data_IF_141095150858
#
_entry.id   IF_141095150858
#
_cell.length_a   1.000
_cell.length_b   1.000
_cell.length_c   1.000
_cell.angle_alpha   90.00
_cell.angle_beta   90.00
_cell.angle_gamma   90.00
#
_symmetry.space_group_name_H-M   'P 1'
#
loop_
_entity.id
_entity.type
_entity.pdbx_description
1 polymer ?
#
# COMPACT_ATOMS: atom_id res chain seq x y z
N UNK A 1 -31.05 -19.26 41.04
CA UNK A 1 -29.49 -18.75 40.71
C UNK A 1 -29.23 -18.87 39.42
N UNK A 2 -28.60 -18.00 38.53
CA UNK A 2 -27.42 -18.15 37.01
C UNK A 2 -27.76 -18.26 36.12
N UNK A 3 -28.58 -17.93 35.66
CA UNK A 3 -28.73 -17.59 33.88
C UNK A 3 -28.65 -16.34 33.30
N UNK A 4 -28.12 -14.88 34.70
CA UNK A 4 -27.77 -14.12 34.01
C UNK A 4 -26.32 -13.71 33.44
N UNK A 5 -25.61 -14.59 33.68
CA UNK A 5 -24.23 -14.56 33.47
C UNK A 5 -23.09 -15.12 32.49
N UNK A 6 -24.27 -15.56 31.63
CA UNK A 6 -23.82 -16.63 30.56
C UNK A 6 -23.72 -15.55 29.31
N UNK A 7 -24.55 -14.95 29.37
CA UNK A 7 -24.86 -14.26 28.30
C UNK A 7 -23.95 -12.23 28.19
N UNK A 8 -23.51 -12.16 29.06
CA UNK A 8 -22.31 -11.53 29.16
C UNK A 8 -21.27 -11.76 28.81
N UNK A 9 -20.89 -13.06 29.05
CA UNK A 9 -19.48 -13.53 28.79
C UNK A 9 -19.61 -13.37 27.22
N UNK A 10 -20.31 -13.84 26.42
CA UNK A 10 -21.00 -14.04 24.78
C UNK A 10 -20.35 -12.40 24.37
N UNK A 11 -20.97 -12.05 24.59
CA UNK A 11 -20.73 -10.28 24.06
C UNK A 11 -19.47 -9.57 24.89
N UNK A 12 -19.07 -9.75 25.52
CA UNK A 12 -17.17 -9.51 25.58
C UNK A 12 -16.21 -10.07 24.80
N UNK A 13 -16.38 -11.66 24.27
CA UNK A 13 -16.06 -11.92 23.25
C UNK A 13 -16.17 -11.84 21.41
N UNK A 14 -17.25 -11.23 21.61
CA UNK A 14 -17.69 -10.68 20.11
C UNK A 14 -17.02 -9.45 19.58
N UNK A 15 -17.34 -8.47 21.06
CA UNK A 15 -16.38 -7.01 20.78
C UNK A 15 -15.13 -6.88 20.13
N UNK A 16 -14.26 -8.41 20.73
CA UNK A 16 -13.07 -8.06 20.79
C UNK A 16 -12.64 -8.76 19.40
N UNK A 17 -13.79 -9.47 18.38
CA UNK A 17 -13.52 -10.18 16.93
C UNK A 17 -14.00 -9.09 16.06
N UNK A 18 -14.58 -7.72 16.25
CA UNK A 18 -14.64 -6.75 14.89
C UNK A 18 -13.74 -5.48 15.43
N UNK A 19 -12.83 -5.56 13.90
CA UNK A 19 -11.91 -4.55 13.83
C UNK A 19 -10.90 -4.80 14.03
N UNK A 20 -10.12 -6.21 13.21
CA UNK A 20 -8.81 -5.90 13.11
C UNK A 20 -8.69 -5.07 11.93
N UNK A 21 -9.45 -4.24 11.91
CA UNK A 21 -8.31 -3.38 11.03
C UNK A 21 -6.77 -3.39 10.82
N UNK A 22 -6.36 -4.02 9.69
CA UNK A 22 -5.23 -4.95 9.77
C UNK A 22 -3.99 -3.71 9.17
N UNK A 23 -4.00 -3.12 10.07
CA UNK A 23 -2.69 -2.21 9.71
C UNK A 23 -1.52 -2.75 10.46
N UNK A 24 -0.82 -2.37 9.77
CA UNK A 24 1.01 -3.23 9.54
C UNK A 24 1.85 -2.57 11.17
N UNK A 25 1.92 -3.61 11.55
CA UNK A 25 2.96 -3.11 12.95
C UNK A 25 4.11 -1.95 12.91
N UNK A 26 4.30 -1.65 13.76
CA UNK A 26 5.44 -0.15 13.20
C UNK A 26 6.31 -0.42 13.29
N UNK A 27 6.50 -1.62 14.21
CA UNK A 27 7.98 -2.36 14.04
C UNK A 27 8.13 -2.77 12.34
N UNK A 28 7.17 -3.51 11.68
CA UNK A 28 7.41 -3.97 10.20
C UNK A 28 7.71 -2.37 9.06
N UNK A 29 6.81 -1.51 9.68
CA UNK A 29 6.70 0.03 8.96
C UNK A 29 8.54 0.33 8.97
N UNK A 30 9.01 0.43 9.90
CA UNK A 30 10.54 0.80 10.12
C UNK A 30 11.14 -0.07 9.52
N UNK A 31 11.45 -1.16 9.63
CA UNK A 31 11.98 -1.89 9.10
C UNK A 31 11.71 -2.24 7.52
N UNK A 32 10.24 -1.91 6.87
CA UNK A 32 10.39 -2.03 5.38
C UNK A 32 11.03 -0.37 5.08
N UNK A 33 10.55 0.17 5.79
CA UNK A 33 11.05 1.47 5.59
C UNK A 33 12.86 1.68 5.66
N UNK A 34 13.37 1.40 6.35
CA UNK A 34 14.62 1.43 6.33
C UNK A 34 15.28 0.43 5.17
N UNK A 35 14.80 -0.86 4.82
CA UNK A 35 15.16 -1.46 3.88
C UNK A 35 15.24 -0.97 2.40
N UNK A 36 14.21 0.03 2.52
CA UNK A 36 14.04 0.73 0.74
C UNK A 36 14.44 1.65 1.05
N UNK A 37 15.16 2.69 2.42
CA UNK A 37 15.65 3.95 2.41
C UNK A 37 16.56 5.04 0.99
N UNK A 38 16.72 4.01 0.40
CA UNK A 38 17.89 4.51 -0.93
C UNK A 38 16.89 4.82 -2.17
N UNK A 39 15.92 4.25 -1.88
CA UNK A 39 14.86 4.77 -3.22
C UNK A 39 12.91 5.62 -2.45
N UNK A 40 13.36 5.69 -0.93
CA UNK A 40 12.39 7.08 -0.64
C UNK A 40 12.02 8.12 -0.92
N UNK A 41 11.18 8.24 -1.49
CA UNK A 41 10.91 10.20 -1.62
C UNK A 41 11.44 10.43 -3.22
N UNK A 42 12.48 9.51 -3.81
CA UNK A 42 12.88 9.59 -4.83
C UNK A 42 11.95 9.70 -5.94
N UNK A 43 12.13 10.24 -7.06
CA UNK A 43 11.42 10.58 -8.03
C UNK A 43 11.24 9.20 -9.01
N UNK A 44 10.39 8.90 -9.86
CA UNK A 44 10.58 7.62 -11.09
C UNK A 44 11.28 6.61 -10.44
N UNK A 45 11.53 5.98 -9.33
CA UNK A 45 12.27 4.85 -8.59
C UNK A 45 11.10 4.09 -8.06
N UNK A 46 9.87 3.81 -8.33
CA UNK A 46 8.65 2.94 -7.61
C UNK A 46 9.21 1.59 -8.47
N UNK A 47 9.83 1.12 -9.18
CA UNK A 47 10.46 -0.18 -9.64
C UNK A 47 11.33 -0.66 -8.86
N UNK A 48 12.68 0.08 -8.64
CA UNK A 48 13.48 -0.08 -7.72
C UNK A 48 13.39 -0.61 -6.30
N UNK A 49 12.26 0.89 -6.06
CA UNK A 49 11.69 0.60 -4.27
C UNK A 49 10.57 -0.82 -4.43
N UNK A 50 9.95 -0.86 -5.77
CA UNK A 50 9.32 -2.22 -5.59
C UNK A 50 9.93 -3.61 -5.06
N UNK A 51 10.66 -3.85 -5.83
CA UNK A 51 12.07 -4.52 -5.81
C UNK A 51 13.12 -4.69 -4.88
N UNK A 52 13.53 -3.86 -4.06
CA UNK A 52 14.10 -4.08 -2.71
C UNK A 52 12.58 -4.37 -1.37
N UNK A 53 11.68 -3.71 -1.73
CA UNK A 53 10.47 -4.19 -0.86
C UNK A 53 9.90 -5.73 -1.00
N UNK A 54 9.63 -5.76 -2.36
CA UNK A 54 10.16 -7.53 -2.35
C UNK A 54 10.68 -8.41 -1.83
N UNK A 55 12.05 -7.92 -1.87
CA UNK A 55 13.20 -8.85 -1.29
C UNK A 55 12.98 -8.59 0.52
N UNK A 56 12.79 -7.47 0.89
CA UNK A 56 12.33 -7.75 2.17
C UNK A 56 11.23 -8.39 2.80
N UNK A 57 10.07 -8.44 2.05
CA UNK A 57 9.01 -9.45 2.60
C UNK A 57 9.29 -10.76 2.03
N UNK A 58 9.96 -11.46 1.38
CA UNK A 58 10.37 -12.94 0.88
C UNK A 58 10.91 -13.13 2.70
N UNK A 59 12.11 -11.87 3.25
CA UNK A 59 12.69 -12.47 3.93
C UNK A 59 12.05 -12.28 5.13
N UNK A 60 11.30 -11.50 5.00
CA UNK A 60 10.74 -11.41 6.74
C UNK A 60 9.23 -11.45 7.18
N UNK A 61 8.10 -11.76 5.99
CA UNK A 61 6.73 -11.76 6.10
C UNK A 61 6.75 -12.69 7.22
N UNK A 62 7.21 -14.08 7.28
CA UNK A 62 6.71 -14.99 8.78
C UNK A 62 7.16 -13.90 10.12
N UNK A 63 8.10 -13.22 10.43
CA UNK A 63 8.80 -12.48 11.33
C UNK A 63 7.81 -11.39 11.82
N UNK A 64 7.20 -11.09 10.88
CA UNK A 64 6.40 -9.81 10.82
C UNK A 64 4.68 -10.38 10.70
N UNK A 65 4.50 -11.31 11.05
CA UNK A 65 3.36 -11.44 10.87
C UNK A 65 2.50 -11.23 9.30
N UNK A 66 2.98 -11.01 8.34
CA UNK A 66 2.66 -10.70 7.22
C UNK A 66 1.99 -12.02 5.88
N UNK A 67 0.81 -12.37 6.05
CA UNK A 67 0.43 -13.26 5.54
C UNK A 67 -0.17 -13.40 4.23
N UNK A 68 -0.14 -12.11 3.39
CA UNK A 68 -0.54 -11.71 2.30
C UNK A 68 0.22 -10.51 1.97
N UNK A 69 0.32 -10.43 0.29
CA UNK A 69 0.82 -8.89 -0.12
C UNK A 69 0.65 -9.21 -1.35
N UNK A 70 0.50 -8.39 -2.25
CA UNK A 70 0.42 -8.41 -3.71
C UNK A 70 1.01 -7.10 -4.10
N UNK A 71 1.86 -6.99 -5.33
CA UNK A 71 1.99 -5.95 -5.81
C UNK A 71 1.57 -5.68 -7.04
N UNK A 72 0.73 -4.40 -7.69
CA UNK A 72 0.40 -3.76 -8.50
C UNK A 72 0.77 -2.43 -9.21
N UNK A 73 0.58 -3.02 -10.59
CA UNK A 73 0.89 -2.14 -11.94
C UNK A 73 -0.33 -1.08 -11.51
N UNK A 74 0.07 0.20 -11.47
CA UNK A 74 -1.49 0.77 -11.85
C UNK A 74 -0.66 1.74 -12.87
N UNK A 75 -1.35 1.89 -14.11
CA UNK A 75 -1.55 2.77 -15.22
C UNK A 75 -2.10 3.30 -15.42
N UNK A 76 -2.18 4.53 -16.60
CA UNK A 76 -3.18 5.21 -16.98
C UNK A 76 -3.96 4.59 -18.37
N UNK A 77 -5.61 4.68 -18.30
CA UNK A 77 -5.99 4.36 -19.12
C UNK A 77 -5.87 4.48 -20.41
N UNK A 78 -5.29 5.82 -21.11
CA UNK A 78 -5.53 5.82 -22.07
C UNK A 78 -3.85 6.26 -22.70
N UNK A 79 -2.64 5.30 -22.16
CA UNK A 79 -1.93 5.63 -22.50
C UNK A 79 -1.01 7.14 -22.25
N UNK A 80 -1.99 7.82 -21.14
CA UNK A 80 -1.41 8.74 -20.76
C UNK A 80 0.62 8.94 -20.23
N UNK A 81 1.02 9.67 -20.47
CA UNK A 81 2.34 10.01 -20.04
C UNK A 81 2.85 9.65 -18.06
N UNK A 82 1.94 10.50 -17.34
CA UNK A 82 1.85 10.85 -16.50
C UNK A 82 0.92 10.56 -15.02
N UNK A 83 1.53 9.97 -14.26
CA UNK A 83 0.38 9.85 -12.87
C UNK A 83 1.04 10.85 -12.15
N UNK A 84 0.44 11.35 -11.28
CA UNK A 84 1.01 12.27 -9.83
C UNK A 84 -0.06 12.33 -8.70
N UNK A 85 0.27 12.25 -7.68
CA UNK A 85 0.04 12.48 -6.15
C UNK A 85 0.21 13.38 -5.23
N UNK A 86 -0.77 14.10 -4.81
CA UNK A 86 -0.74 15.22 -4.08
C UNK A 86 0.14 14.86 -2.70
N UNK A 87 0.73 14.11 -2.06
CA UNK A 87 1.60 13.71 -1.09
C UNK A 87 2.83 13.93 -1.47
N UNK A 88 2.87 14.42 -2.82
CA UNK A 88 4.64 14.29 -3.39
C UNK A 88 4.28 15.89 -4.09
N UNK A 89 3.67 15.88 -5.49
CA UNK A 89 3.19 16.93 -6.19
C UNK A 89 2.26 16.60 -6.81
N UNK A 90 0.94 17.92 -7.73
CA UNK A 90 0.06 17.67 -8.28
C UNK A 90 0.99 17.80 -10.16
N UNK A 91 2.09 18.45 -10.09
CA UNK A 91 3.01 18.61 -11.73
C UNK A 91 3.60 17.96 -11.79
N UNK A 92 4.43 17.39 -10.84
CA UNK A 92 5.29 15.82 -10.91
C UNK A 92 5.46 14.74 -11.21
N UNK A 93 5.39 14.27 -11.95
CA UNK A 93 5.17 12.28 -12.22
C UNK A 93 6.02 11.61 -11.00
N UNK A 94 5.17 10.57 -10.83
CA UNK A 94 5.80 9.92 -9.88
C UNK A 94 5.99 8.70 -10.20
N UNK A 95 5.53 8.48 -11.64
CA UNK A 95 5.17 7.16 -12.61
C UNK A 95 5.92 7.44 -13.71
N UNK A 96 6.93 6.49 -14.48
CA UNK A 96 7.84 5.94 -15.06
C UNK A 96 6.81 5.80 -16.52
N UNK A 97 6.94 6.90 -17.56
CA UNK A 97 6.14 6.50 -18.89
C UNK A 97 4.79 6.11 -18.40
N UNK A 98 3.94 6.95 -17.48
CA UNK A 98 2.76 6.74 -17.30
C UNK A 98 2.41 5.28 -16.13
N UNK A 99 3.64 4.52 -15.71
CA UNK A 99 3.52 3.13 -14.70
C UNK A 99 4.24 3.76 -13.18
N UNK A 100 3.52 2.99 -12.51
CA UNK A 100 3.76 3.09 -11.30
C UNK A 100 3.38 1.77 -10.28
N UNK A 101 4.43 1.35 -9.47
CA UNK A 101 4.37 0.34 -8.63
C UNK A 101 3.97 0.36 -7.21
N UNK A 102 3.14 -0.29 -7.26
CA UNK A 102 2.61 -0.32 -5.48
C UNK A 102 2.61 -1.59 -4.74
N UNK A 103 3.10 -1.97 -3.45
CA UNK A 103 3.06 -3.28 -2.79
C UNK A 103 1.57 -2.83 -1.86
N UNK A 104 0.28 -3.58 -1.98
CA UNK A 104 -0.65 -4.02 -1.01
C UNK A 104 -0.41 -4.83 0.05
N UNK A 105 -0.15 -4.25 1.79
CA UNK A 105 0.17 -5.31 2.03
C UNK A 105 -0.91 -4.85 3.51
N UNK A 106 -1.61 -5.74 4.17
CA UNK A 106 -2.68 -5.70 5.14
C UNK A 106 -3.91 -4.62 4.86
N UNK A 107 -3.70 -4.27 3.75
CA UNK A 107 -4.82 -3.28 3.29
C UNK A 107 -4.30 -1.92 3.05
N UNK A 108 -2.87 -1.22 3.52
CA UNK A 108 -2.06 -0.54 3.31
C UNK A 108 -1.37 -0.50 1.93
N UNK A 109 -0.78 1.00 1.55
CA UNK A 109 0.27 0.83 0.47
C UNK A 109 1.40 1.25 0.92
N UNK A 110 1.85 0.88 0.18
CA UNK A 110 3.88 0.79 0.07
C UNK A 110 4.16 0.95 -1.07
N UNK A 111 4.85 2.33 -1.29
CA UNK A 111 5.87 3.24 -2.33
C UNK A 111 6.81 3.52 -1.68
N UNK A 112 7.51 4.24 -2.91
CA UNK A 112 7.83 5.14 -2.80
C UNK A 112 8.01 6.09 -2.10
N UNK A 113 6.76 6.56 -2.47
CA UNK A 113 5.89 8.11 -1.16
C UNK A 113 5.60 7.31 -0.20
N UNK A 114 5.49 6.49 0.21
CA UNK A 114 4.45 6.11 1.71
C UNK A 114 5.66 4.65 1.77
N UNK A 115 7.11 5.15 2.24
CA UNK A 115 7.59 3.94 2.76
C UNK A 115 7.37 3.28 4.37
N UNK A 116 6.29 3.92 4.57
CA UNK A 116 6.11 3.79 6.15
C UNK A 116 4.43 3.00 5.86
N UNK A 117 3.66 3.11 4.58
CA UNK A 117 1.95 2.55 4.24
C UNK A 117 1.66 3.81 4.61
N UNK A 118 0.44 3.65 4.02
CA UNK A 118 -0.94 4.83 3.77
C UNK A 118 -2.31 3.97 3.58
N UNK A 119 -3.22 4.24 4.26
CA UNK A 119 -4.38 3.50 4.30
C UNK A 119 -4.58 3.75 2.38
N UNK A 120 -4.66 2.10 1.97
CA UNK A 120 -5.00 2.24 0.36
C UNK A 120 -6.22 3.06 -0.04
N UNK A 121 -7.12 3.53 0.75
CA UNK A 121 -8.10 4.31 0.27
C UNK A 121 -7.74 5.54 0.13
N UNK A 122 -7.26 5.93 1.33
CA UNK A 122 -6.33 7.32 1.39
C UNK A 122 -5.42 7.88 0.28
N UNK A 123 -5.05 7.04 -0.64
CA UNK A 123 -3.42 6.96 -1.03
C UNK A 123 -4.33 7.05 -2.23
N UNK A 124 -5.13 5.84 -3.04
CA UNK A 124 -5.86 6.06 -4.21
C UNK A 124 -6.93 7.49 -4.57
N UNK A 125 -7.44 7.81 -3.35
CA UNK A 125 -8.10 9.36 -3.35
C UNK A 125 -7.11 10.42 -3.86
N UNK A 126 -6.15 10.46 -3.86
CA UNK A 126 -5.40 11.30 -4.05
C UNK A 126 -4.45 11.14 -5.33
N UNK A 127 -4.49 10.24 -6.64
CA UNK A 127 -4.29 9.67 -7.62
C UNK A 127 -4.78 10.98 -8.52
N UNK A 128 -3.42 11.33 -9.57
CA UNK A 128 -4.27 12.47 -10.98
C UNK A 128 -3.60 11.40 -11.95
N UNK A 129 -4.40 12.31 -12.65
CA UNK A 129 -4.06 11.78 -14.39
C UNK A 129 -3.67 13.32 -14.97
N UNK A 130 -2.26 14.05 -15.07
CA UNK A 130 -2.03 15.57 -15.54
C UNK A 130 -2.92 15.39 -16.53
N UNK A 131 -3.56 14.89 -17.67
CA UNK A 131 -4.43 15.25 -18.73
C UNK A 131 -6.34 15.59 -18.21
N UNK A 132 -6.06 15.69 -16.90
CA UNK A 132 -6.94 16.65 -16.65
C UNK A 132 -8.63 15.43 -16.03
N UNK A 133 -8.65 14.99 -14.80
CA UNK A 133 -9.02 14.50 -14.69
C UNK A 133 -8.96 13.26 -13.30
N UNK A 134 -9.68 13.19 -12.18
CA UNK A 134 -10.02 12.45 -10.59
C UNK A 134 -10.55 11.36 -11.46
N UNK A 135 -10.68 10.74 -10.23
CA UNK A 135 -9.78 8.71 -10.71
C UNK A 135 -10.09 8.21 -11.61
N UNK A 136 -11.32 8.44 -12.72
CA UNK A 136 -11.66 7.69 -13.42
C UNK A 136 -11.15 6.79 -14.49
N UNK A 137 -9.55 7.42 -14.51
CA UNK A 137 -8.41 7.28 -15.80
C UNK A 137 -7.54 6.60 -15.58
N UNK A 138 -7.76 5.42 -14.24
CA UNK A 138 -6.32 4.63 -14.13
C UNK A 138 -7.13 2.75 -14.16
N UNK A 139 -5.95 2.22 -14.46
CA UNK A 139 -6.00 0.66 -14.59
C UNK A 139 -5.11 0.49 -13.52
N UNK A 140 -5.26 -1.25 -12.69
CA UNK A 140 -5.03 -1.80 -11.78
C UNK A 140 -4.84 -2.79 -12.21
N UNK A 141 -3.50 -3.18 -11.99
CA UNK A 141 -2.80 -5.38 -12.80
C UNK A 141 -2.60 -5.63 -11.34
N UNK A 142 -2.63 -6.30 -11.23
CA UNK A 142 -1.56 -7.29 -9.98
C UNK A 142 -0.86 -7.86 -10.75
N UNK A 143 -0.01 -8.09 -10.44
CA UNK A 143 2.20 -8.28 -10.83
C UNK A 143 2.77 -9.84 -9.90
N UNK A 144 3.09 -10.28 -10.47
CA UNK A 144 3.76 -11.42 -10.12
C UNK A 144 5.37 -11.62 -9.90
N UNK A 145 5.60 -10.38 -10.94
CA UNK A 145 7.01 -10.23 -11.80
C UNK A 145 7.38 -8.54 -11.88
N UNK A 146 8.00 -8.12 -10.88
CA UNK A 146 8.31 -6.56 -11.14
C UNK A 146 9.39 -6.10 -12.26
N UNK A 147 9.02 -5.90 -13.41
CA UNK A 147 9.84 -5.51 -14.53
C UNK A 147 10.37 -4.13 -14.92
#
# INVERSE_FOLDING_TARGET
>A
MNKLKFLTIFIVLLIGVFKVNAQTSQAFKDAAFAATSAYNNQNLKCVEYAQKLKSFLSANSAKYSITSYKFYEIKTKDGKPFITHDDYSTTTAISQNGRHIIAVINGEVFDNLHPKGSAKTSWESKLHCVAGGYPTGFTTTEITTIK
#
